data_IF_328867914717
#
_entry.id   IF_328867914717
#
_cell.length_a   1.000
_cell.length_b   1.000
_cell.length_c   1.000
_cell.angle_alpha   90.00
_cell.angle_beta   90.00
_cell.angle_gamma   90.00
#
_symmetry.space_group_name_H-M   'P 1'
#
loop_
_entity.id
_entity.type
_entity.pdbx_description
1 polymer ?
#
# COMPACT_ATOMS: atom_id res chain seq x y z
N UNK A 1 66.70 -60.42 41.98
CA UNK A 1 66.34 -60.21 40.51
C UNK A 1 65.51 -58.43 41.08
N UNK A 2 65.82 -57.80 40.34
CA UNK A 2 67.04 -57.48 39.66
C UNK A 2 67.47 -55.62 39.56
N UNK A 3 68.58 -55.50 39.10
CA UNK A 3 69.05 -53.74 39.37
C UNK A 3 68.64 -53.03 38.51
N UNK A 4 68.87 -51.53 39.75
CA UNK A 4 69.75 -50.50 39.78
C UNK A 4 69.33 -49.54 38.30
N UNK A 5 69.20 -48.25 38.70
CA UNK A 5 69.70 -47.09 39.72
C UNK A 5 69.73 -45.72 38.96
N UNK A 6 69.75 -44.85 40.03
CA UNK A 6 69.91 -42.95 39.37
C UNK A 6 69.02 -42.08 39.26
N UNK A 7 69.06 -41.07 39.15
CA UNK A 7 67.95 -40.24 39.75
C UNK A 7 67.97 -38.74 39.27
N UNK A 8 67.12 -37.83 39.48
CA UNK A 8 66.92 -36.25 39.43
C UNK A 8 66.57 -35.36 38.73
N UNK A 9 65.74 -34.51 38.82
CA UNK A 9 65.55 -33.17 39.29
C UNK A 9 64.50 -32.64 39.05
N UNK A 10 64.87 -31.59 40.73
CA UNK A 10 63.61 -30.50 40.89
C UNK A 10 64.27 -29.04 40.38
N UNK A 11 62.97 -28.46 40.04
CA UNK A 11 63.26 -26.83 40.17
C UNK A 11 61.54 -26.38 40.26
N UNK A 12 61.72 -25.33 41.39
CA UNK A 12 61.10 -24.84 42.30
C UNK A 12 60.27 -23.39 40.90
N UNK A 13 58.69 -23.07 41.51
CA UNK A 13 58.23 -22.09 40.96
C UNK A 13 58.23 -20.92 42.07
N UNK A 14 58.52 -19.55 41.57
CA UNK A 14 58.02 -18.30 42.78
C UNK A 14 57.24 -17.94 41.89
N UNK A 15 56.45 -16.95 42.99
CA UNK A 15 55.23 -16.03 42.73
C UNK A 15 55.84 -14.75 42.30
N UNK A 16 55.08 -14.22 41.19
CA UNK A 16 55.31 -12.71 40.91
C UNK A 16 54.04 -11.82 40.17
N UNK A 17 53.24 -11.07 40.48
CA UNK A 17 52.54 -10.04 40.20
C UNK A 17 53.26 -9.44 38.74
N UNK A 18 52.29 -9.29 37.89
CA UNK A 18 52.45 -9.07 36.11
C UNK A 18 51.47 -7.69 36.60
N UNK A 19 52.66 -6.81 36.72
CA UNK A 19 52.12 -5.23 36.30
C UNK A 19 52.20 -4.90 34.76
N UNK A 20 51.00 -5.16 33.80
CA UNK A 20 51.60 -4.78 32.83
C UNK A 20 51.04 -3.09 32.38
N UNK A 21 52.07 -2.67 32.48
CA UNK A 21 52.61 -1.22 31.58
C UNK A 21 51.95 -1.28 30.17
N UNK A 22 51.16 -1.07 29.55
CA UNK A 22 50.47 -0.40 27.99
C UNK A 22 51.12 0.68 27.72
N UNK A 23 52.12 0.51 26.95
CA UNK A 23 52.45 2.12 26.56
C UNK A 23 51.07 2.27 25.61
N UNK A 24 50.55 3.07 25.87
CA UNK A 24 49.77 4.41 24.87
C UNK A 24 51.01 5.25 23.63
N UNK A 25 51.42 4.09 22.67
CA UNK A 25 51.83 4.96 21.91
C UNK A 25 50.60 5.48 20.87
N UNK A 26 49.53 6.33 21.50
CA UNK A 26 49.09 7.33 20.30
C UNK A 26 49.69 7.55 19.34
N UNK A 27 49.08 6.99 17.80
CA UNK A 27 49.54 7.25 16.81
C UNK A 27 48.85 9.05 16.50
N UNK A 28 49.38 9.73 17.15
CA UNK A 28 48.75 10.65 16.56
C UNK A 28 49.06 11.11 15.08
N UNK A 29 48.41 10.19 14.12
CA UNK A 29 48.08 11.21 12.85
C UNK A 29 48.29 12.51 13.04
N UNK A 30 48.88 13.01 12.13
CA UNK A 30 49.12 14.27 11.88
C UNK A 30 47.04 14.58 11.57
N UNK A 31 46.70 16.33 11.81
CA UNK A 31 45.70 16.52 11.70
C UNK A 31 45.77 16.19 9.69
N UNK A 32 45.12 15.94 9.17
CA UNK A 32 44.62 15.89 7.66
C UNK A 32 44.86 16.88 7.53
N UNK A 33 45.93 17.44 6.55
CA UNK A 33 45.94 18.58 5.60
C UNK A 33 44.82 18.97 5.09
N UNK A 34 43.68 20.36 5.70
CA UNK A 34 42.46 20.53 4.98
C UNK A 34 43.07 20.81 3.28
N UNK A 35 42.42 20.00 2.61
CA UNK A 35 42.45 19.57 1.21
C UNK A 35 41.66 20.74 0.71
N UNK A 36 41.77 21.56 -0.27
CA UNK A 36 40.82 22.38 -0.83
C UNK A 36 39.97 21.76 -1.53
N UNK A 37 38.45 22.18 -1.20
CA UNK A 37 37.31 21.46 -1.72
C UNK A 37 36.27 22.19 -2.23
N UNK A 38 35.67 21.78 -3.09
CA UNK A 38 34.46 22.56 -3.49
C UNK A 38 32.83 21.53 -3.35
N UNK A 39 31.93 22.42 -2.33
CA UNK A 39 30.71 22.38 -2.22
C UNK A 39 29.79 23.35 -2.46
N UNK A 40 28.52 22.27 -3.45
CA UNK A 40 27.61 22.78 -4.26
C UNK A 40 26.49 22.69 -2.66
N UNK A 41 25.99 24.21 -2.56
CA UNK A 41 25.05 24.78 -1.20
C UNK A 41 23.70 25.71 -2.14
N UNK A 42 22.89 24.69 -2.42
CA UNK A 42 22.41 23.24 -1.98
C UNK A 42 23.14 22.67 -2.83
N UNK A 43 23.22 21.01 -2.36
CA UNK A 43 23.37 20.08 -3.59
C UNK A 43 23.21 19.36 -4.67
N UNK A 44 21.56 19.74 -4.27
CA UNK A 44 20.70 20.09 -5.55
C UNK A 44 19.76 21.57 -5.54
N UNK A 45 19.41 21.51 -6.55
CA UNK A 45 19.00 23.13 -7.23
C UNK A 45 17.86 22.61 -7.77
N UNK A 46 16.73 23.73 -7.44
CA UNK A 46 15.57 23.66 -8.69
C UNK A 46 16.17 24.82 -9.93
N UNK A 47 15.63 24.60 -10.54
CA UNK A 47 15.59 25.89 -11.73
C UNK A 47 15.07 27.33 -11.35
N UNK A 48 16.11 28.07 -11.49
CA UNK A 48 15.96 29.09 -11.04
C UNK A 48 15.70 29.63 -9.97
N UNK A 49 16.75 28.71 -8.94
CA UNK A 49 16.98 29.23 -8.00
C UNK A 49 18.64 29.58 -7.87
N UNK A 50 18.77 30.43 -6.59
CA UNK A 50 20.51 30.77 -6.62
C UNK A 50 21.27 29.51 -5.89
N UNK A 51 22.57 29.81 -6.04
CA UNK A 51 23.05 28.59 -6.12
C UNK A 51 24.57 28.73 -6.01
N UNK A 52 25.45 28.40 -4.07
CA UNK A 52 26.92 28.91 -4.17
C UNK A 52 27.52 27.52 -4.62
N UNK A 53 28.59 27.51 -5.13
CA UNK A 53 29.54 26.63 -5.21
C UNK A 53 30.47 27.02 -4.00
N UNK A 54 30.62 26.85 -2.67
CA UNK A 54 31.22 27.19 -1.42
C UNK A 54 32.59 26.62 -2.00
N UNK A 55 33.94 26.82 -1.71
CA UNK A 55 35.19 27.12 -1.34
C UNK A 55 35.47 26.53 0.10
N UNK A 56 35.78 25.60 0.57
CA UNK A 56 36.57 25.52 1.60
C UNK A 56 38.16 25.23 1.29
N UNK A 57 38.72 25.44 2.62
CA UNK A 57 40.33 25.13 2.86
C UNK A 57 41.59 25.86 1.84
N UNK A 58 41.07 27.26 1.89
CA UNK A 58 41.76 27.66 0.77
C UNK A 58 43.36 27.98 1.32
N UNK A 59 44.17 28.07 0.36
CA UNK A 59 45.80 28.03 0.47
C UNK A 59 45.75 29.56 1.09
N UNK A 60 47.44 29.61 1.97
CA UNK A 60 47.53 30.77 2.37
C UNK A 60 48.00 32.03 0.87
N UNK A 61 48.68 32.74 1.32
CA UNK A 61 49.12 33.59 -0.20
C UNK A 61 48.99 33.95 -1.23
N UNK A 62 47.14 34.13 -1.23
CA UNK A 62 46.74 34.52 -2.53
C UNK A 62 47.01 35.39 -2.82
N UNK A 63 46.53 35.28 -4.65
CA UNK A 63 46.29 36.05 -5.28
C UNK A 63 45.52 36.58 -5.89
N UNK A 64 44.68 35.22 -6.73
CA UNK A 64 43.91 35.61 -7.31
C UNK A 64 42.90 34.23 -7.59
N UNK A 65 41.78 34.27 -7.87
CA UNK A 65 40.84 33.11 -8.20
C UNK A 65 40.28 33.03 -9.83
N UNK A 66 40.36 32.10 -10.68
CA UNK A 66 39.78 32.29 -11.89
C UNK A 66 38.42 30.75 -11.37
N UNK A 67 37.27 31.18 -12.50
CA UNK A 67 36.47 30.27 -11.94
C UNK A 67 36.38 29.62 -13.72
N UNK A 68 35.93 28.50 -13.98
CA UNK A 68 35.85 27.78 -15.54
C UNK A 68 34.57 26.76 -16.01
N UNK A 69 33.94 27.12 -16.41
CA UNK A 69 33.10 25.99 -16.68
C UNK A 69 33.62 24.55 -17.35
N UNK A 70 33.39 23.56 -17.06
CA UNK A 70 33.68 22.59 -17.48
C UNK A 70 35.00 22.01 -16.08
N UNK A 71 35.45 20.68 -16.50
CA UNK A 71 36.65 19.94 -15.85
C UNK A 71 38.00 20.61 -16.25
N UNK A 72 38.30 21.28 -17.21
CA UNK A 72 39.45 22.17 -17.89
C UNK A 72 40.01 23.09 -17.48
N UNK A 73 40.64 23.76 -17.05
CA UNK A 73 41.26 25.33 -17.47
C UNK A 73 41.20 25.56 -18.76
N UNK A 74 40.06 26.01 -19.59
CA UNK A 74 40.29 26.58 -20.56
C UNK A 74 39.57 27.99 -20.69
N UNK A 75 40.46 28.91 -21.70
CA UNK A 75 40.62 30.26 -21.34
C UNK A 75 38.82 30.48 -22.18
N UNK A 76 38.46 29.60 -23.24
CA UNK A 76 37.30 30.31 -23.79
C UNK A 76 36.46 29.73 -22.71
N UNK A 77 36.38 28.85 -22.03
CA UNK A 77 35.16 28.29 -20.66
C UNK A 77 35.74 29.15 -19.69
N UNK A 78 36.34 30.37 -19.76
CA UNK A 78 36.55 31.01 -18.55
C UNK A 78 35.05 31.73 -18.37
N UNK A 79 34.61 32.02 -16.59
CA UNK A 79 33.54 32.51 -16.19
C UNK A 79 33.82 33.94 -15.71
N UNK A 80 34.71 33.66 -14.61
CA UNK A 80 35.70 35.35 -14.18
C UNK A 80 36.72 35.00 -13.51
N UNK A 81 37.59 35.92 -13.56
CA UNK A 81 38.33 36.46 -12.45
C UNK A 81 38.23 37.25 -11.44
N UNK A 82 38.66 36.66 -10.19
CA UNK A 82 38.79 37.74 -9.02
C UNK A 82 40.86 38.32 -8.49
N UNK A 83 40.44 39.21 -8.10
CA UNK A 83 41.79 39.42 -7.94
C UNK A 83 41.45 40.36 -6.20
N UNK A 84 42.33 39.75 -5.84
CA UNK A 84 41.98 39.55 -4.45
C UNK A 84 42.60 41.34 -3.89
N UNK A 85 43.85 41.95 -4.38
CA UNK A 85 44.45 43.00 -4.10
C UNK A 85 43.68 44.34 -4.22
N UNK A 86 42.76 44.39 -5.11
CA UNK A 86 41.97 45.16 -6.30
C UNK A 86 40.57 45.32 -5.80
N UNK A 87 40.13 43.65 -4.79
CA UNK A 87 38.79 43.15 -4.56
C UNK A 87 38.01 43.39 -5.93
N UNK A 88 38.63 43.11 -6.97
CA UNK A 88 37.84 43.15 -8.64
C UNK A 88 37.24 42.13 -9.06
N UNK A 89 35.92 41.94 -9.95
CA UNK A 89 36.06 40.66 -10.78
C UNK A 89 35.77 41.16 -12.22
N UNK A 90 36.74 40.56 -12.52
CA UNK A 90 36.96 40.66 -14.19
C UNK A 90 36.13 39.31 -14.67
N UNK A 91 34.77 40.09 -15.71
CA UNK A 91 34.31 38.94 -16.28
C UNK A 91 34.80 38.10 -17.74
N UNK A 92 34.94 37.10 -17.58
CA UNK A 92 35.69 35.89 -18.59
C UNK A 92 34.14 36.03 -19.94
N UNK A 93 34.90 34.77 -20.92
CA UNK A 93 33.91 34.81 -22.39
C UNK A 93 32.41 33.76 -21.84
N UNK A 94 32.68 33.15 -20.70
CA UNK A 94 31.87 32.54 -20.61
C UNK A 94 30.83 33.32 -19.70
N UNK A 95 31.07 34.38 -18.81
CA UNK A 95 30.48 34.94 -17.65
C UNK A 95 28.88 35.17 -18.62
N UNK A 96 27.83 34.60 -17.89
CA UNK A 96 26.50 34.72 -18.01
C UNK A 96 25.57 36.28 -17.81
N UNK A 97 26.67 37.05 -16.79
CA UNK A 97 25.57 37.94 -16.23
C UNK A 97 25.17 37.75 -15.00
N UNK A 98 25.08 36.04 -14.51
CA UNK A 98 24.29 36.04 -12.95
C UNK A 98 25.86 34.87 -12.01
N UNK A 99 27.21 35.15 -12.56
CA UNK A 99 27.77 35.06 -11.61
C UNK A 99 28.47 36.10 -10.87
N UNK A 100 28.84 35.59 -9.61
CA UNK A 100 29.66 36.40 -9.20
C UNK A 100 30.80 35.69 -8.14
N UNK A 101 31.85 36.59 -7.92
CA UNK A 101 33.12 35.34 -7.08
C UNK A 101 33.24 36.15 -6.17
N UNK A 102 32.68 35.29 -4.84
CA UNK A 102 32.97 36.24 -3.41
C UNK A 102 34.64 36.24 -3.30
N UNK A 103 34.96 37.28 -2.17
CA UNK A 103 36.31 37.23 -1.24
C UNK A 103 36.86 35.95 -0.71
N UNK A 104 36.33 34.87 -0.89
CA UNK A 104 36.71 33.44 -0.57
C UNK A 104 36.77 32.45 -1.44
N UNK A 105 36.03 33.41 -2.43
CA UNK A 105 36.67 31.97 -3.67
C UNK A 105 35.59 31.29 -4.08
N UNK A 106 34.54 31.05 -3.31
CA UNK A 106 32.95 30.49 -3.35
C UNK A 106 32.54 31.34 -5.35
N UNK A 107 31.63 31.24 -5.66
CA UNK A 107 31.18 30.99 -6.88
C UNK A 107 29.83 31.30 -6.58
N UNK A 108 28.71 31.96 -6.64
CA UNK A 108 27.42 32.33 -6.69
C UNK A 108 26.82 32.46 -8.42
N UNK A 109 25.86 31.56 -8.35
CA UNK A 109 25.24 31.31 -9.50
C UNK A 109 23.70 32.21 -9.35
N UNK A 110 23.12 32.96 -10.16
CA UNK A 110 21.60 33.46 -9.56
C UNK A 110 20.77 33.25 -10.50
N UNK A 111 19.48 32.39 -10.37
CA UNK A 111 18.74 32.14 -10.94
C UNK A 111 19.25 30.90 -12.24
N UNK A 112 19.40 30.08 -11.65
CA UNK A 112 20.30 29.21 -12.66
C UNK A 112 19.72 28.11 -13.45
N UNK A 113 19.71 27.74 -14.80
CA UNK A 113 19.01 27.33 -15.75
C UNK A 113 19.22 25.96 -15.92
N UNK A 114 18.48 25.04 -16.20
CA UNK A 114 18.81 23.56 -16.22
C UNK A 114 20.20 22.90 -16.80
N UNK A 115 20.38 23.86 -18.01
CA UNK A 115 21.88 23.44 -18.51
C UNK A 115 23.30 23.89 -17.63
N UNK A 116 23.16 24.28 -16.87
CA UNK A 116 23.77 24.77 -15.80
C UNK A 116 25.02 23.42 -14.78
N UNK A 117 23.98 22.56 -15.45
CA UNK A 117 24.16 21.23 -14.28
C UNK A 117 25.50 20.81 -15.41
N UNK A 118 26.64 20.17 -14.59
CA UNK A 118 27.63 19.85 -15.20
C UNK A 118 28.74 20.20 -13.52
N UNK A 119 30.45 20.36 -14.10
CA UNK A 119 31.42 19.98 -13.65
C UNK A 119 31.86 21.64 -13.96
N UNK A 120 32.56 22.59 -12.69
CA UNK A 120 33.17 23.41 -13.02
C UNK A 120 34.42 23.73 -11.80
N UNK A 121 35.40 24.33 -12.58
CA UNK A 121 36.88 24.20 -11.90
C UNK A 121 37.32 25.53 -11.31
N UNK A 122 37.46 25.69 -9.86
CA UNK A 122 38.21 27.01 -9.82
C UNK A 122 39.85 26.51 -9.94
N UNK A 123 40.51 27.70 -10.61
CA UNK A 123 41.82 27.71 -10.41
C UNK A 123 42.43 29.08 -9.23
N UNK A 124 43.05 28.59 -8.43
CA UNK A 124 43.51 29.32 -7.44
C UNK A 124 45.09 29.85 -7.53
N UNK A 125 45.67 31.23 -7.89
CA UNK A 125 46.80 31.60 -8.51
C UNK A 125 47.11 32.39 -7.09
N UNK A 126 48.19 31.74 -6.71
CA UNK A 126 49.17 32.37 -5.20
C UNK A 126 50.37 33.40 -6.06
N UNK A 127 50.48 34.64 -4.41
CA UNK A 127 51.40 35.59 -5.08
C UNK A 127 52.86 34.86 -5.74
N UNK A 128 52.97 33.93 -5.53
CA UNK A 128 54.60 33.18 -5.93
C UNK A 128 54.24 32.49 -7.47
N UNK A 129 53.44 33.19 -8.09
CA UNK A 129 52.46 32.15 -9.15
C UNK A 129 52.65 30.72 -9.09
N UNK A 130 52.22 30.07 -7.88
CA UNK A 130 52.10 28.82 -8.06
C UNK A 130 50.72 28.30 -8.05
N UNK A 131 49.81 27.62 -8.63
CA UNK A 131 48.40 27.45 -8.61
C UNK A 131 48.25 25.67 -8.64
N UNK A 132 47.16 26.08 -7.90
CA UNK A 132 46.16 24.81 -7.22
C UNK A 132 44.66 24.60 -7.77
N UNK A 133 44.01 23.78 -8.64
CA UNK A 133 42.81 23.76 -8.93
C UNK A 133 42.09 22.55 -8.07
N UNK A 134 40.37 22.90 -8.53
CA UNK A 134 39.67 22.05 -7.53
C UNK A 134 38.53 21.53 -8.47
N UNK A 135 37.64 20.85 -8.82
CA UNK A 135 36.40 20.95 -9.58
C UNK A 135 35.57 20.39 -8.81
N UNK A 136 34.22 20.96 -8.78
CA UNK A 136 32.73 20.75 -8.14
C UNK A 136 31.69 20.19 -9.16
N UNK A 137 31.00 20.01 -8.36
CA UNK A 137 29.59 19.39 -9.21
C UNK A 137 28.34 20.47 -9.08
N UNK A 138 27.58 20.78 -10.36
CA UNK A 138 26.30 21.69 -10.05
C UNK A 138 25.16 20.36 -10.58
N UNK A 139 24.44 20.43 -9.75
CA UNK A 139 23.24 19.52 -10.34
C UNK A 139 21.87 20.52 -9.94
N UNK A 140 21.05 20.79 -11.17
CA UNK A 140 20.25 21.40 -11.27
C UNK A 140 18.89 21.05 -11.94
N UNK A 141 17.98 20.67 -11.06
CA UNK A 141 16.56 19.74 -11.37
C UNK A 141 15.76 20.84 -12.29
N UNK A 142 14.49 20.81 -13.20
CA UNK A 142 13.12 21.05 -12.76
C UNK A 142 12.24 20.70 -12.01
N UNK A 143 11.31 21.59 -11.52
CA UNK A 143 10.39 21.47 -10.77
C UNK A 143 9.50 20.89 -11.18
N UNK A 144 8.89 19.59 -10.81
CA UNK A 144 7.80 18.78 -11.43
C UNK A 144 6.64 19.69 -11.10
N UNK A 145 5.79 19.40 -12.49
CA UNK A 145 4.58 19.54 -12.46
C UNK A 145 3.63 18.54 -12.00
N UNK A 146 2.01 18.55 -11.99
CA UNK A 146 1.36 17.69 -11.72
C UNK A 146 1.14 16.84 -12.52
N UNK A 147 1.41 15.44 -12.45
CA UNK A 147 1.42 14.74 -13.09
C UNK A 147 -0.30 13.86 -13.26
N UNK A 148 -0.70 13.30 -14.77
CA UNK A 148 -2.00 13.16 -14.97
C UNK A 148 -2.11 11.40 -14.93
N UNK A 149 -2.84 10.78 -14.41
CA UNK A 149 -3.08 9.00 -14.82
C UNK A 149 -3.88 9.00 -15.89
N UNK A 150 -3.76 8.53 -16.60
CA UNK A 150 -4.38 8.01 -18.21
C UNK A 150 -4.51 6.07 -17.47
N UNK A 151 -6.07 5.63 -18.15
CA UNK A 151 -6.08 4.13 -18.52
C UNK A 151 -6.49 3.95 -19.88
N UNK A 152 -6.13 2.63 -20.01
CA UNK A 152 -6.78 1.89 -20.83
C UNK A 152 -7.59 1.69 -21.17
N UNK A 153 -8.66 0.64 -20.16
CA UNK A 153 -9.74 0.90 -19.82
C UNK A 153 -10.70 1.53 -18.95
N UNK A 154 -11.05 2.80 -18.51
CA UNK A 154 -12.07 2.94 -17.48
C UNK A 154 -13.07 2.50 -16.80
N UNK A 155 -13.52 1.70 -17.88
CA UNK A 155 -14.66 0.43 -17.04
C UNK A 155 -13.99 -0.89 -17.40
N UNK A 156 -13.55 -1.53 -16.75
CA UNK A 156 -13.35 -2.60 -16.65
C UNK A 156 -14.42 -3.49 -16.63
N UNK A 157 -14.73 -4.89 -17.03
CA UNK A 157 -15.70 -5.78 -16.36
C UNK A 157 -14.74 -6.97 -15.68
N UNK A 158 -15.08 -6.83 -14.69
CA UNK A 158 -14.84 -8.24 -13.19
C UNK A 158 -13.89 -9.28 -13.46
N UNK A 159 -13.07 -9.85 -13.45
CA UNK A 159 -12.28 -11.12 -13.91
C UNK A 159 -12.24 -11.22 -15.61
N UNK A 160 -12.08 -9.86 -16.70
CA UNK A 160 -11.94 -9.94 -18.00
C UNK A 160 -10.31 -9.49 -18.08
N UNK A 161 -10.09 -8.68 -18.58
CA UNK A 161 -9.07 -7.79 -19.55
C UNK A 161 -8.36 -7.01 -18.12
N UNK A 162 -7.12 -7.30 -18.29
CA UNK A 162 -6.04 -6.50 -17.27
C UNK A 162 -6.14 -4.85 -17.85
N UNK A 163 -6.07 -4.15 -16.94
CA UNK A 163 -6.31 -2.49 -16.95
C UNK A 163 -4.76 -2.36 -16.66
N UNK A 164 -4.54 -1.25 -17.53
CA UNK A 164 -3.07 -0.36 -17.71
C UNK A 164 -3.47 1.37 -17.15
N UNK A 165 -2.99 1.55 -15.64
CA UNK A 165 -2.74 2.80 -15.35
C UNK A 165 -1.17 3.42 -15.86
N UNK A 166 -1.41 4.78 -16.31
CA UNK A 166 0.13 5.19 -16.61
C UNK A 166 -0.13 6.23 -15.79
N UNK A 167 1.21 6.39 -15.18
CA UNK A 167 1.48 8.06 -14.89
C UNK A 167 2.19 8.87 -16.33
N UNK A 168 1.26 9.83 -16.81
CA UNK A 168 1.99 11.08 -17.49
C UNK A 168 2.67 12.19 -16.85
N UNK A 169 3.69 12.60 -17.03
CA UNK A 169 4.73 13.63 -16.64
C UNK A 169 5.58 14.22 -17.69
N UNK A 170 5.57 15.48 -17.95
CA UNK A 170 6.41 16.51 -19.17
C UNK A 170 7.72 16.05 -18.46
N UNK A 171 8.39 16.11 -17.72
CA UNK A 171 9.69 15.11 -17.20
C UNK A 171 10.31 13.73 -16.81
N UNK A 172 11.36 13.79 -18.34
CA UNK A 172 11.46 12.12 -18.31
C UNK A 172 12.15 11.83 -16.83
N UNK A 173 13.08 12.78 -16.48
CA UNK A 173 13.97 11.94 -15.18
C UNK A 173 13.29 12.10 -13.98
N UNK A 174 12.18 11.70 -13.62
CA UNK A 174 12.07 11.30 -12.55
C UNK A 174 11.41 10.37 -12.18
N UNK A 175 11.56 10.09 -10.38
CA UNK A 175 11.11 8.37 -10.31
C UNK A 175 9.22 8.80 -9.89
N UNK A 176 8.93 7.43 -10.12
CA UNK A 176 7.28 7.20 -10.25
C UNK A 176 7.06 6.48 -8.77
N UNK A 177 6.00 6.72 -7.90
CA UNK A 177 5.39 6.26 -7.01
C UNK A 177 4.35 5.97 -6.98
N UNK A 178 3.46 4.84 -7.12
CA UNK A 178 2.00 4.81 -6.94
C UNK A 178 1.41 4.78 -5.52
N UNK A 179 0.34 4.92 -5.22
CA UNK A 179 -0.16 4.92 -3.91
C UNK A 179 -1.83 4.72 -4.70
N UNK A 180 -2.26 3.72 -3.38
CA UNK A 180 -3.69 3.53 -3.34
C UNK A 180 -4.03 4.01 -2.04
N UNK A 181 -5.59 4.24 -1.92
CA UNK A 181 -6.18 5.02 -0.75
C UNK A 181 -4.81 5.60 0.26
N UNK A 182 -4.17 6.49 -0.22
CA UNK A 182 -3.24 7.22 0.48
C UNK A 182 -1.67 6.17 0.54
N UNK A 183 -1.67 4.79 0.74
CA UNK A 183 -1.00 3.89 0.98
C UNK A 183 0.09 3.48 -0.26
N UNK A 184 1.37 3.06 -0.23
CA UNK A 184 2.24 2.97 -1.53
C UNK A 184 2.01 1.29 -1.72
N UNK A 185 2.03 1.31 -2.85
CA UNK A 185 1.44 -0.04 -3.11
C UNK A 185 2.81 -0.83 -3.28
N UNK A 186 2.47 -2.44 -2.87
CA UNK A 186 3.21 -3.34 -3.56
C UNK A 186 2.75 -3.95 -4.35
N UNK A 187 3.73 -4.40 -5.25
CA UNK A 187 4.06 -5.85 -5.80
C UNK A 187 3.57 -6.88 -5.08
N UNK A 188 2.38 -7.68 -5.95
CA UNK A 188 1.24 -8.76 -5.63
C UNK A 188 0.88 -9.61 -6.79
N UNK A 189 0.84 -10.49 -6.53
CA UNK A 189 0.32 -11.32 -8.14
C UNK A 189 -0.69 -10.82 -8.67
N UNK A 190 -1.65 -10.19 -8.34
CA UNK A 190 -2.49 -9.02 -9.40
C UNK A 190 -2.26 -8.00 -9.56
N UNK A 191 -0.73 -7.29 -8.98
CA UNK A 191 -0.70 -5.79 -9.19
C UNK A 191 0.77 -5.44 -9.74
N UNK A 192 1.27 -5.48 -10.62
CA UNK A 192 2.61 -5.36 -11.71
C UNK A 192 3.26 -4.29 -11.68
N UNK A 193 4.50 -3.49 -10.98
CA UNK A 193 4.24 -2.60 -11.88
C UNK A 193 5.66 -2.52 -12.67
N UNK A 194 5.79 -1.75 -13.72
CA UNK A 194 6.78 -1.74 -15.08
C UNK A 194 7.94 -1.36 -14.45
N UNK A 195 9.28 -1.72 -15.29
CA UNK A 195 10.71 -1.36 -14.45
C UNK A 195 11.03 0.12 -14.24
N UNK A 196 10.25 0.98 -14.72
CA UNK A 196 10.56 2.68 -14.72
C UNK A 196 9.59 2.81 -13.43
N UNK A 197 8.49 1.97 -12.92
CA UNK A 197 7.45 2.08 -12.20
C UNK A 197 6.32 3.17 -12.53
N UNK A 198 6.29 3.43 -13.99
CA UNK A 198 5.65 4.85 -14.90
C UNK A 198 3.92 3.99 -14.76
N UNK A 199 3.90 2.77 -15.22
CA UNK A 199 2.48 1.83 -15.37
C UNK A 199 2.34 1.26 -14.39
N UNK A 200 1.15 0.92 -13.68
CA UNK A 200 0.41 -0.06 -12.88
C UNK A 200 -0.71 -1.11 -13.59
N UNK A 201 -0.23 -1.98 -13.58
CA UNK A 201 -1.10 -3.40 -14.71
C UNK A 201 -1.61 -3.94 -13.35
N UNK A 202 -2.91 -3.89 -13.33
CA UNK A 202 -4.07 -4.37 -12.52
C UNK A 202 -4.51 -5.90 -13.68
N UNK A 203 -4.23 -7.12 -13.10
CA UNK A 203 -4.82 -8.43 -13.44
C UNK A 203 -5.51 -8.61 -12.87
N UNK A 204 -6.68 -9.34 -13.54
CA UNK A 204 -7.78 -10.08 -12.75
C UNK A 204 -8.26 -8.59 -12.19
N UNK A 205 -9.03 -7.80 -12.59
CA UNK A 205 -9.59 -6.41 -11.76
C UNK A 205 -11.08 -7.13 -10.94
N UNK A 206 -11.02 -6.92 -10.19
CA UNK A 206 -12.62 -7.07 -8.82
C UNK A 206 -12.87 -6.01 -8.66
N UNK A 207 -14.39 -5.56 -8.16
CA UNK A 207 -15.07 -4.87 -7.46
C UNK A 207 -14.51 -4.21 -6.48
N UNK A 208 -13.74 -4.86 -5.74
CA UNK A 208 -12.90 -4.21 -4.85
C UNK A 208 -11.75 -2.94 -4.97
N UNK A 209 -11.01 -3.24 -6.66
CA UNK A 209 -10.08 -2.62 -7.03
C UNK A 209 -10.29 -1.52 -7.31
N UNK A 210 -11.23 -0.30 -7.59
CA UNK A 210 -11.43 0.61 -7.57
C UNK A 210 -10.94 1.89 -7.47
N UNK A 211 -9.95 2.05 -6.03
CA UNK A 211 -8.97 2.60 -6.02
C UNK A 211 -9.33 3.44 -4.61
N UNK A 212 -9.17 5.10 -4.68
CA UNK A 212 -8.74 5.49 -5.86
C UNK A 212 -7.01 5.39 -5.83
N UNK A 213 -6.53 5.28 -7.11
CA UNK A 213 -4.98 5.33 -7.29
C UNK A 213 -4.70 7.09 -7.52
N UNK A 214 -3.41 7.34 -7.52
CA UNK A 214 -3.09 7.92 -7.12
C UNK A 214 -1.41 8.37 -7.79
N UNK A 215 -0.61 8.72 -8.18
CA UNK A 215 0.90 8.33 -9.16
C UNK A 215 1.64 9.85 -8.08
N UNK A 216 2.90 9.55 -7.73
CA UNK A 216 3.49 10.41 -7.85
C UNK A 216 4.77 10.73 -8.39
N UNK A 217 5.08 11.65 -8.78
CA UNK A 217 7.07 11.62 -9.44
C UNK A 217 7.31 12.66 -8.33
N UNK A 218 9.03 12.24 -8.29
CA UNK A 218 9.63 12.83 -7.67
C UNK A 218 10.87 13.20 -8.14
N UNK A 219 11.38 14.43 -8.10
CA UNK A 219 13.28 14.20 -8.01
C UNK A 219 14.17 14.75 -7.18
N UNK A 220 14.95 15.36 -6.60
CA UNK A 220 15.72 15.43 -5.86
C UNK A 220 15.36 16.90 -4.51
N UNK A 221 14.72 17.88 -5.96
CA UNK A 221 14.13 19.11 -5.10
C UNK A 221 12.47 19.05 -4.82
N UNK A 222 11.91 18.67 -5.63
CA UNK A 222 10.25 18.64 -5.70
C UNK A 222 9.70 17.24 -5.93
N UNK A 223 8.33 17.40 -5.82
CA UNK A 223 7.52 16.51 -6.09
C UNK A 223 6.05 17.02 -6.04
N UNK A 224 5.60 15.90 -7.54
CA UNK A 224 4.15 16.24 -8.17
C UNK A 224 3.27 14.73 -7.57
N UNK A 225 2.30 15.50 -7.42
CA UNK A 225 0.79 14.14 -7.23
C UNK A 225 0.13 14.65 -7.44
N UNK A 226 -0.47 13.42 -8.85
CA UNK A 226 -1.91 13.18 -9.89
C UNK A 226 -3.15 13.59 -9.15
N UNK A 227 -4.20 14.24 -9.76
CA UNK A 227 -5.97 13.68 -8.82
C UNK A 227 -5.83 12.53 -8.54
N UNK A 228 -6.59 12.03 -8.14
CA UNK A 228 -7.07 11.01 -7.77
C UNK A 228 -7.73 10.12 -8.52
N UNK A 229 -7.69 9.17 -9.17
CA UNK A 229 -7.90 8.34 -10.24
C UNK A 229 -9.26 7.08 -9.84
N UNK A 230 -10.18 6.97 -9.99
CA UNK A 230 -11.15 6.03 -9.72
C UNK A 230 -11.82 4.88 -10.72
N UNK A 231 -11.33 3.82 -10.52
CA UNK A 231 -12.03 3.01 -11.64
C UNK A 231 -13.45 2.64 -11.04
N UNK A 232 -13.99 2.35 -12.57
CA UNK A 232 -15.68 2.23 -12.69
C UNK A 232 -15.56 0.44 -13.07
N UNK A 233 -15.32 -0.41 -12.16
CA UNK A 233 -15.80 -1.70 -12.09
C UNK A 233 -16.69 -1.87 -12.73
N UNK A 234 -17.13 -2.38 -14.04
CA UNK A 234 -18.20 -3.41 -14.27
C UNK A 234 -18.79 -4.78 -13.50
N UNK A 235 -19.86 -5.18 -13.02
CA UNK A 235 -19.99 -6.02 -12.38
C UNK A 235 -21.34 -6.61 -12.43
N UNK A 236 -21.53 -7.77 -11.85
CA UNK A 236 -22.77 -8.64 -11.86
C UNK A 236 -24.05 -9.01 -12.97
N UNK A 237 -24.75 -9.21 -13.02
CA UNK A 237 -25.98 -9.17 -11.55
C UNK A 237 -25.41 -10.33 -10.75
N UNK A 238 -24.96 -10.19 -9.58
CA UNK A 238 -24.69 -11.19 -8.40
C UNK A 238 -26.47 -12.46 -8.20
N UNK A 239 -26.16 -13.14 -7.80
CA UNK A 239 -27.27 -13.82 -7.22
C UNK A 239 -28.35 -12.90 -6.86
N UNK A 240 -29.65 -13.08 -7.30
CA UNK A 240 -30.64 -12.26 -7.31
C UNK A 240 -31.58 -12.69 -5.72
N UNK A 241 -32.02 -11.85 -4.96
CA UNK A 241 -32.44 -12.55 -3.46
C UNK A 241 -34.43 -11.73 -3.90
N UNK A 242 -34.97 -12.39 -3.47
CA UNK A 242 -36.41 -11.99 -3.16
C UNK A 242 -36.93 -11.68 -1.94
N UNK A 243 -37.31 -10.57 -1.57
CA UNK A 243 -37.84 -10.44 -0.32
C UNK A 243 -39.18 -9.96 -0.26
N UNK A 244 -40.09 -10.34 0.74
CA UNK A 244 -39.60 -10.73 2.03
C UNK A 244 -39.32 -11.90 1.60
N UNK A 245 -38.85 -12.52 2.73
CA UNK A 245 -38.51 -14.03 3.10
C UNK A 245 -39.66 -15.15 2.66
N UNK A 246 -41.26 -14.50 3.56
CA UNK A 246 -42.19 -15.22 3.94
C UNK A 246 -43.02 -15.90 2.63
N UNK A 247 -43.06 -17.57 2.51
CA UNK A 247 -43.33 -17.93 1.31
C UNK A 247 -44.96 -18.45 1.54
N UNK A 248 -45.62 -17.94 2.96
CA UNK A 248 -47.09 -18.51 3.42
C UNK A 248 -47.75 -17.19 3.07
N UNK A 249 -48.82 -17.05 2.51
CA UNK A 249 -49.96 -15.92 2.84
C UNK A 249 -51.46 -16.82 2.66
N UNK A 250 -52.16 -15.43 3.32
CA UNK A 250 -53.44 -15.88 3.56
C UNK A 250 -54.05 -15.71 2.13
N UNK A 251 -54.88 -16.26 1.96
CA UNK A 251 -56.32 -15.56 0.64
C UNK A 251 -56.70 -13.99 1.24
N UNK A 252 -56.64 -13.49 0.52
CA UNK A 252 -57.17 -11.77 0.50
C UNK A 252 -55.86 -10.83 0.84
N UNK A 253 -54.75 -11.93 0.88
CA UNK A 253 -53.57 -10.77 1.46
C UNK A 253 -52.87 -10.21 -0.01
N UNK A 254 -52.43 -9.00 0.29
CA UNK A 254 -51.40 -7.74 -0.89
C UNK A 254 -50.58 -8.44 -0.70
N UNK A 255 -49.92 -9.60 -2.08
CA UNK A 255 -48.20 -9.92 -2.44
C UNK A 255 -47.71 -9.07 -3.03
N UNK A 256 -46.62 -8.32 -2.16
CA UNK A 256 -45.53 -7.01 -2.39
C UNK A 256 -43.84 -8.46 -2.38
N UNK A 257 -43.39 -8.59 -3.76
CA UNK A 257 -42.23 -9.09 -3.63
C UNK A 257 -41.02 -8.21 -4.42
N UNK A 258 -40.25 -8.02 -4.23
CA UNK A 258 -39.11 -7.38 -4.47
C UNK A 258 -37.78 -7.93 -4.50
N UNK A 259 -37.08 -7.92 -6.13
CA UNK A 259 -35.67 -8.56 -6.09
C UNK A 259 -34.68 -7.78 -5.54
N UNK A 260 -33.62 -8.31 -5.63
CA UNK A 260 -32.68 -7.59 -5.33
C UNK A 260 -31.42 -8.36 -5.83
N UNK A 261 -30.31 -8.08 -6.53
CA UNK A 261 -28.79 -8.32 -7.15
C UNK A 261 -27.88 -6.93 -6.74
N UNK A 262 -26.92 -7.33 -6.33
CA UNK A 262 -26.10 -6.46 -6.58
C UNK A 262 -25.94 -6.64 -8.03
N UNK A 263 -25.38 -5.45 -8.65
CA UNK A 263 -24.75 -5.19 -10.30
C UNK A 263 -24.50 -3.63 -10.31
N UNK A 264 -23.46 -3.36 -11.37
CA UNK A 264 -22.82 -1.96 -11.34
C UNK A 264 -22.58 -2.08 -13.45
N UNK A 265 -23.55 -1.17 -13.97
CA UNK A 265 -24.46 -0.83 -13.80
C UNK A 265 -25.82 -1.82 -12.57
N UNK A 266 -27.18 -0.60 -12.28
CA UNK A 266 -28.03 -1.53 -11.63
C UNK A 266 -28.55 -2.33 -12.71
N UNK A 267 -29.14 -3.67 -12.43
CA UNK A 267 -29.90 -4.30 -13.10
C UNK A 267 -31.08 -4.17 -13.52
N UNK A 268 -31.47 -4.83 -14.16
CA UNK A 268 -32.90 -4.47 -14.73
C UNK A 268 -33.53 -6.16 -14.67
N UNK A 269 -34.65 -6.32 -14.26
CA UNK A 269 -35.80 -7.18 -13.43
C UNK A 269 -36.75 -7.50 -14.13
N UNK A 270 -37.45 -8.57 -14.19
CA UNK A 270 -38.23 -9.15 -14.63
C UNK A 270 -39.22 -10.31 -13.96
N UNK A 271 -40.59 -10.49 -14.16
CA UNK A 271 -40.99 -11.51 -13.41
C UNK A 271 -41.73 -12.85 -13.82
N UNK A 272 -41.46 -13.78 -13.85
CA UNK A 272 -42.40 -15.19 -14.43
C UNK A 272 -42.97 -15.97 -13.43
N UNK A 273 -44.19 -16.44 -13.45
CA UNK A 273 -45.06 -16.90 -12.55
C UNK A 273 -45.47 -18.19 -13.37
N UNK A 274 -44.94 -19.20 -12.50
CA UNK A 274 -44.99 -20.52 -13.41
C UNK A 274 -44.13 -20.59 -14.88
N UNK A 275 -43.29 -20.06 -15.04
CA UNK A 275 -42.71 -19.85 -16.20
C UNK A 275 -43.79 -18.72 -17.01
N UNK A 276 -43.97 -18.17 -16.91
CA UNK A 276 -44.97 -17.17 -18.11
C UNK A 276 -44.64 -15.98 -17.64
N UNK A 277 -43.63 -14.76 -18.39
CA UNK A 277 -43.49 -13.73 -18.08
C UNK A 277 -44.54 -12.84 -17.72
N UNK A 278 -44.11 -12.19 -16.72
CA UNK A 278 -46.05 -10.99 -16.39
C UNK A 278 -45.15 -9.84 -16.65
N UNK A 279 -43.93 -9.25 -16.21
CA UNK A 279 -43.97 -7.84 -15.67
C UNK A 279 -42.07 -7.33 -15.88
N UNK A 280 -41.90 -6.20 -16.35
CA UNK A 280 -40.57 -5.93 -16.49
C UNK A 280 -40.50 -5.12 -15.16
N UNK A 281 -40.34 -5.66 -13.95
CA UNK A 281 -40.46 -4.75 -12.51
C UNK A 281 -39.36 -4.78 -11.40
N UNK A 282 -38.61 -4.50 -11.09
CA UNK A 282 -37.73 -5.05 -9.54
C UNK A 282 -39.15 -5.07 -8.63
N UNK A 283 -40.33 -4.45 -8.73
CA UNK A 283 -41.14 -4.75 -7.34
C UNK A 283 -42.37 -5.40 -8.22
N UNK A 284 -42.96 -6.62 -7.73
CA UNK A 284 -43.91 -7.32 -8.49
C UNK A 284 -45.09 -7.15 -6.98
N UNK A 285 -46.26 -6.58 -7.32
CA UNK A 285 -47.36 -6.48 -6.59
C UNK A 285 -48.74 -7.24 -6.78
N UNK A 286 -49.38 -7.88 -6.47
CA UNK A 286 -50.46 -9.07 -6.82
C UNK A 286 -51.41 -8.73 -5.48
N UNK A 287 -52.39 -8.03 -5.76
CA UNK A 287 -53.85 -7.76 -4.70
C UNK A 287 -54.37 -8.83 -4.96
N UNK A 288 -55.01 -8.69 -3.16
CA UNK A 288 -56.16 -9.58 -3.10
C UNK A 288 -55.42 -11.78 -3.52
N UNK A 289 -54.62 -12.06 -3.27
CA UNK A 289 -53.95 -13.65 -3.81
C UNK A 289 -55.31 -14.29 -3.40
N UNK A 290 -55.36 -15.12 -4.10
CA UNK A 290 -56.22 -16.69 -4.23
C UNK A 290 -55.15 -17.98 -4.25
N UNK A 291 -55.67 -18.88 -3.50
CA UNK A 291 -55.09 -20.43 -3.95
C UNK A 291 -54.80 -20.66 -5.24
N UNK A 292 -55.10 -20.29 -6.13
CA UNK A 292 -54.32 -20.52 -7.40
C UNK A 292 -53.72 -19.55 -7.92
N UNK A 293 -53.05 -18.38 -7.15
CA UNK A 293 -51.53 -17.94 -7.10
C UNK A 293 -51.03 -18.57 -6.38
N UNK A 294 -50.61 -19.34 -5.72
CA UNK A 294 -49.53 -20.30 -5.44
C UNK A 294 -48.74 -21.20 -6.64
N UNK A 295 -47.66 -20.72 -6.56
CA UNK A 295 -46.40 -21.00 -7.82
C UNK A 295 -45.57 -20.70 -7.40
N UNK A 296 -44.53 -21.13 -8.70
CA UNK A 296 -43.50 -20.78 -8.51
C UNK A 296 -42.74 -18.95 -9.07
N UNK A 297 -42.54 -18.29 -8.31
CA UNK A 297 -42.17 -16.61 -8.82
C UNK A 297 -40.56 -16.28 -9.24
N UNK A 298 -40.50 -16.59 -10.22
CA UNK A 298 -39.28 -16.72 -10.70
C UNK A 298 -38.73 -14.64 -11.27
N UNK A 299 -37.32 -14.42 -10.65
CA UNK A 299 -37.08 -12.91 -10.55
C UNK A 299 -35.88 -13.56 -11.88
N UNK A 300 -36.06 -12.54 -12.96
CA UNK A 300 -34.49 -12.78 -13.79
C UNK A 300 -34.29 -11.33 -13.21
N UNK A 301 -32.45 -11.31 -13.60
CA UNK A 301 -31.56 -9.82 -13.38
C UNK A 301 -31.10 -10.28 -14.12
N UNK A 302 -30.48 -8.96 -15.12
CA UNK A 302 -30.00 -8.99 -16.08
C UNK A 302 -29.21 -7.38 -15.99
N UNK A 303 -27.65 -7.35 -16.27
CA UNK A 303 -27.02 -6.14 -16.37
C UNK A 303 -26.53 -6.15 -18.07
N UNK A 304 -27.26 -4.78 -18.75
CA UNK A 304 -27.14 -5.39 -20.02
C UNK A 304 -25.60 -4.52 -20.67
N UNK A 305 -25.14 -4.33 -19.47
CA UNK A 305 -23.46 -4.13 -20.37
C UNK A 305 -22.64 -5.05 -19.92
N UNK A 306 -23.05 -6.06 -18.79
CA UNK A 306 -21.91 -7.01 -18.79
C UNK A 306 -22.13 -8.24 -19.50
N UNK A 307 -23.40 -7.83 -20.18
CA UNK A 307 -24.36 -9.04 -20.45
C UNK A 307 -24.71 -10.69 -19.78
N UNK A 308 -24.65 -10.20 -18.68
CA UNK A 308 -25.00 -11.52 -17.83
C UNK A 308 -26.53 -11.34 -16.97
N UNK A 309 -26.56 -12.31 -17.22
CA UNK A 309 -28.36 -12.52 -16.52
C UNK A 309 -28.23 -13.82 -15.40
N UNK A 310 -28.74 -13.91 -14.24
CA UNK A 310 -29.12 -14.47 -12.79
C UNK A 310 -30.38 -14.36 -12.66
N UNK A 311 -31.05 -16.10 -12.49
CA UNK A 311 -32.07 -16.00 -11.49
C UNK A 311 -32.04 -16.46 -10.55
N UNK A 312 -34.08 -16.67 -9.53
CA UNK A 312 -33.70 -17.08 -8.34
C UNK A 312 -35.54 -17.19 -8.45
N UNK A 313 -35.80 -18.38 -7.86
CA UNK A 313 -36.86 -18.80 -7.59
C UNK A 313 -37.16 -19.05 -6.21
N UNK A 314 -38.68 -18.41 -5.80
CA UNK A 314 -39.45 -18.80 -4.65
C UNK A 314 -40.83 -19.38 -4.84
N UNK A 315 -40.97 -20.23 -4.23
CA UNK A 315 -42.25 -20.45 -3.94
C UNK A 315 -43.36 -20.03 -3.45
N UNK A 316 -44.70 -19.48 -3.59
CA UNK A 316 -45.24 -19.00 -2.81
C UNK A 316 -46.62 -19.83 -2.50
N UNK A 317 -47.04 -19.90 -1.30
CA UNK A 317 -48.57 -21.27 -1.18
C UNK A 317 -49.17 -20.27 -0.46
N UNK A 318 -50.58 -20.12 -1.09
CA UNK A 318 -51.36 -19.47 -0.63
C UNK A 318 -52.66 -20.40 0.13
N UNK A 319 -53.02 -20.61 1.34
CA UNK A 319 -53.56 -21.30 2.05
C UNK A 319 -54.37 -20.61 2.90
N UNK A 320 -55.51 -20.64 3.87
CA UNK A 320 -56.51 -20.25 4.74
C UNK A 320 -55.66 -21.37 6.13
N UNK A 321 -54.72 -21.83 6.17
CA UNK A 321 -54.13 -22.87 6.98
C UNK A 321 -53.11 -22.27 7.37
N UNK A 322 -53.57 -21.62 9.06
CA UNK A 322 -52.34 -21.51 9.97
C UNK A 322 -51.90 -22.76 10.48
N UNK A 323 -51.03 -22.84 9.78
CA UNK A 323 -49.89 -23.85 10.31
C UNK A 323 -48.61 -22.99 10.47
N UNK A 324 -48.59 -22.29 11.28
CA UNK A 324 -47.27 -22.25 12.25
C UNK A 324 -47.02 -23.65 12.42
N UNK A 325 -45.74 -24.35 11.68
CA UNK A 325 -45.54 -24.97 12.90
C UNK A 325 -45.10 -24.75 13.88
N UNK A 326 -46.02 -25.58 15.05
CA UNK A 326 -46.57 -25.69 15.85
C UNK A 326 -44.94 -26.30 16.63
N UNK A 327 -44.20 -25.89 17.60
CA UNK A 327 -43.20 -26.43 17.57
C UNK A 327 -43.51 -28.01 18.16
N UNK A 328 -43.86 -29.05 17.75
CA UNK A 328 -43.52 -30.47 18.38
C UNK A 328 -42.77 -30.55 19.23
N UNK A 329 -42.86 -30.98 20.22
CA UNK A 329 -42.17 -31.30 22.13
C UNK A 329 -41.11 -32.23 21.23
N UNK A 330 -39.82 -31.49 21.44
CA UNK A 330 -37.80 -32.34 21.13
C UNK A 330 -38.68 -33.79 21.14
N UNK A 331 -38.12 -35.02 20.76
CA UNK A 331 -38.25 -36.14 20.90
C UNK A 331 -37.49 -36.24 22.77
N UNK A 332 -36.52 -35.03 23.11
CA UNK A 332 -35.85 -35.43 24.41
C UNK A 332 -36.95 -35.33 25.42
N UNK A 333 -38.73 -34.13 24.98
CA UNK A 333 -39.02 -33.96 26.05
C UNK A 333 -40.70 -35.12 25.71
N UNK A 334 -40.75 -35.88 25.07
CA UNK A 334 -41.43 -36.96 24.52
C UNK A 334 -40.83 -37.79 25.34
N UNK A 335 -39.64 -38.05 25.11
CA UNK A 335 -39.13 -39.17 25.85
C UNK A 335 -38.94 -38.96 27.83
N UNK A 336 -38.83 -37.95 28.16
CA UNK A 336 -38.51 -37.68 29.40
C UNK A 336 -40.27 -37.73 30.01
N UNK A 337 -41.02 -37.48 29.23
CA UNK A 337 -42.53 -37.44 29.64
C UNK A 337 -42.89 -39.43 29.76
N UNK A 338 -42.23 -40.06 28.94
CA UNK A 338 -42.47 -41.65 28.89
C UNK A 338 -41.40 -41.98 30.34
N UNK A 339 -40.27 -42.05 30.49
CA UNK A 339 -39.23 -41.90 31.65
C UNK A 339 -40.44 -41.69 32.60
N UNK A 340 -40.76 -40.72 33.15
CA UNK A 340 -41.44 -39.76 33.98
C UNK A 340 -42.53 -40.93 34.40
N UNK A 341 -43.70 -40.83 33.62
CA UNK A 341 -44.57 -41.99 33.21
C UNK A 341 -44.30 -43.41 34.25
N UNK A 342 -42.99 -44.33 33.29
CA UNK A 342 -42.48 -45.74 33.72
C UNK A 342 -41.97 -45.42 35.16
N UNK A 343 -41.48 -44.18 35.62
CA UNK A 343 -40.85 -44.45 37.00
C UNK A 343 -41.68 -44.09 37.95
N UNK A 344 -42.93 -43.50 37.38
CA UNK A 344 -44.18 -43.13 38.56
C UNK A 344 -44.64 -44.44 38.75
N UNK A 345 -44.78 -45.19 37.61
CA UNK A 345 -45.72 -46.48 37.87
C UNK A 345 -44.95 -47.43 38.73
N UNK A 346 -43.81 -47.62 38.20
CA UNK A 346 -42.58 -48.12 39.28
C UNK A 346 -42.46 -48.05 40.56
N UNK A 347 -42.72 -46.81 41.05
CA UNK A 347 -42.74 -46.87 42.40
C UNK A 347 -44.30 -46.77 42.99
N UNK A 348 -45.37 -47.02 42.34
CA UNK A 348 -46.18 -46.96 42.80
C UNK A 348 -46.27 -48.47 42.93
N UNK A 349 -45.94 -49.53 41.94
CA UNK A 349 -45.89 -50.67 42.46
C UNK A 349 -44.99 -51.58 43.38
N UNK A 350 -43.55 -50.44 43.46
CA UNK A 350 -43.01 -50.93 44.25
C UNK A 350 -43.35 -50.61 45.97
N UNK A 351 -43.98 -49.93 45.96
CA UNK A 351 -44.98 -48.80 47.32
C UNK A 351 -45.86 -49.68 47.50
N UNK A 352 -46.86 -50.03 46.57
CA UNK A 352 -47.68 -51.36 46.39
C UNK A 352 -47.53 -52.58 47.35
N UNK A 353 -46.16 -52.98 46.54
CA UNK A 353 -45.47 -54.14 47.07
C UNK A 353 -44.94 -54.16 48.61
N UNK A 354 -44.26 -53.42 48.90
CA UNK A 354 -43.66 -52.69 49.91
C UNK A 354 -45.12 -52.72 51.17
N UNK A 355 -45.71 -51.98 51.14
CA UNK A 355 -47.60 -52.01 51.60
C UNK A 355 -47.82 -53.48 51.81
N UNK A 356 -47.89 -54.21 50.36
CA UNK A 356 -48.19 -55.77 50.72
C UNK A 356 -47.21 -56.65 51.64
N UNK A 357 -46.16 -56.43 51.56
CA UNK A 357 -44.92 -56.97 52.76
C UNK A 357 -45.33 -57.51 54.09
N UNK A 358 -45.36 -55.49 54.05
CA UNK A 358 -45.50 -54.88 55.39
C UNK A 358 -47.03 -55.55 56.23
N UNK A 359 -47.62 -56.22 55.54
CA UNK A 359 -49.07 -56.76 55.85
C UNK A 359 -49.22 -58.07 55.87
N UNK A 360 -48.61 -58.66 55.10
CA UNK A 360 -48.25 -60.57 55.38
C UNK A 360 -46.77 -60.96 56.43
N UNK A 361 -45.91 -59.62 56.79
CA UNK A 361 -44.60 -59.70 57.18
C UNK A 361 -44.91 -59.95 59.33
N UNK A 362 -46.27 -59.15 59.39
CA UNK A 362 -46.61 -58.72 60.62
C UNK A 362 -47.46 -59.50 61.31
N UNK A 363 -47.27 -61.11 61.50
CA UNK A 363 -48.25 -61.59 62.15
C UNK A 363 -47.13 -63.02 62.56
N UNK A 364 -46.46 -63.29 63.91
CA UNK A 364 -46.64 -64.23 64.71
C UNK A 364 -45.02 -64.94 64.94
N UNK A 365 -44.25 -64.56 65.60
CA UNK A 365 -43.73 -65.36 66.38
C UNK A 365 -44.32 -65.28 68.07
N UNK A 366 -44.46 -66.82 67.96
CA UNK A 366 -44.45 -67.64 69.29
C UNK A 366 -43.89 -68.75 68.81
#
# INVERSE_FOLDING_TARGET
>A
MQSLSAPAHRGPIPWQGLVLAVSLLTFWSPPTTAQLTIESVPPNAAEGEDVLLLVHSLPENLGRYEWYRGERVDSKHQIASYVIETQAMVPGPAHSGRETIYPNGSLLFQKVPLNYTGPYTIQIIRKDFSSQRETGQLHVYPVLSKPNITSNNSNPEEHKDPVLLTCESETQDATYLWMVNSESLQDSARLELSEDNRTLTLLHVTRNDKGPYECETRNPVSAGRSDPFTLNVLYGPDDPSISPSDSYYRPGANLRLSCHAASNPPAQYSWLINGTHQQSTQELFIPNITANDSGSYTCLAHNSVTGLNRTTVKNIIVTDVSTSPSPGLSGGAIAGIVIGVVAGVALITALVYFLYIRKTGGSGTF
#
